data_IF_201844785157
#
_entry.id   IF_201844785157
#
_cell.length_a   1.000
_cell.length_b   1.000
_cell.length_c   1.000
_cell.angle_alpha   90.00
_cell.angle_beta   90.00
_cell.angle_gamma   90.00
#
_symmetry.space_group_name_H-M   'P 1'
#
loop_
_entity.id
_entity.type
_entity.pdbx_description
1 polymer ?
#
# COMPACT_ATOMS: atom_id res chain seq x y z
N UNK A 1 11.81 3.18 -7.73
CA UNK A 1 13.15 3.19 -8.66
C UNK A 1 12.83 2.19 -9.98
N UNK A 2 12.86 2.10 -11.26
CA UNK A 2 12.70 1.34 -12.50
C UNK A 2 13.66 0.27 -12.13
N UNK A 3 13.40 -1.12 -12.42
CA UNK A 3 14.22 -2.38 -12.33
C UNK A 3 15.02 -2.54 -13.35
N UNK A 4 15.48 -1.69 -14.48
CA UNK A 4 16.64 -1.78 -15.26
C UNK A 4 17.16 -0.64 -15.06
N UNK A 5 17.04 0.27 -13.79
CA UNK A 5 17.62 1.41 -13.25
C UNK A 5 18.40 0.92 -12.03
N UNK A 6 17.95 -0.36 -11.40
CA UNK A 6 19.06 -0.42 -10.35
C UNK A 6 19.74 -1.52 -11.05
N UNK A 7 19.52 -2.38 -12.09
CA UNK A 7 20.08 -3.14 -12.75
C UNK A 7 21.39 -2.74 -13.21
N UNK A 8 21.21 -1.17 -13.71
CA UNK A 8 22.12 -0.31 -14.83
C UNK A 8 23.21 -0.05 -13.66
N UNK A 9 22.42 0.39 -12.35
CA UNK A 9 23.68 0.65 -11.16
C UNK A 9 24.02 -0.27 -10.52
N UNK A 10 23.61 -1.20 -10.57
CA UNK A 10 24.70 -2.69 -9.89
C UNK A 10 25.62 -2.80 -10.65
N UNK A 11 25.38 -3.09 -11.84
CA UNK A 11 26.43 -2.79 -13.13
C UNK A 11 27.51 -1.33 -12.85
N UNK A 12 27.19 -0.83 -13.29
CA UNK A 12 27.94 0.64 -13.04
C UNK A 12 29.07 0.58 -11.42
N UNK A 13 28.28 0.25 -10.40
CA UNK A 13 29.11 0.47 -9.24
C UNK A 13 30.34 -0.52 -8.98
N UNK A 14 29.80 -1.46 -10.17
CA UNK A 14 31.70 -2.49 -10.07
C UNK A 14 32.38 -1.70 -11.37
N UNK A 15 31.86 -1.06 -12.27
CA UNK A 15 32.79 -0.48 -13.67
C UNK A 15 33.39 0.57 -12.93
N UNK A 16 32.71 1.46 -12.06
CA UNK A 16 32.99 2.90 -12.32
C UNK A 16 33.46 3.23 -10.55
N UNK A 17 34.23 4.60 -10.36
CA UNK A 17 34.83 4.88 -9.01
C UNK A 17 33.50 5.76 -8.61
N UNK A 18 32.93 5.31 -7.47
CA UNK A 18 32.01 5.97 -7.06
C UNK A 18 32.30 6.98 -5.70
N UNK A 19 31.13 8.22 -6.17
CA UNK A 19 31.82 8.60 -5.03
C UNK A 19 30.29 9.44 -4.25
N UNK A 20 30.53 9.79 -3.41
CA UNK A 20 29.00 10.72 -2.33
C UNK A 20 29.34 11.86 -2.33
N UNK A 21 28.24 12.85 -1.79
CA UNK A 21 28.04 14.14 -1.93
C UNK A 21 28.30 15.34 -3.05
N UNK A 22 28.38 14.40 -4.48
CA UNK A 22 28.21 15.10 -5.31
C UNK A 22 27.97 14.72 -6.40
N UNK A 23 27.51 15.15 -8.04
CA UNK A 23 27.38 13.97 -9.11
C UNK A 23 28.42 13.92 -9.45
N UNK A 24 29.39 14.82 -9.90
CA UNK A 24 30.94 14.08 -10.39
C UNK A 24 31.74 14.48 -9.56
N UNK A 25 33.58 14.05 -9.15
CA UNK A 25 34.23 14.44 -8.61
C UNK A 25 35.50 14.36 -9.02
N UNK A 26 36.56 14.78 -8.01
CA UNK A 26 37.90 14.70 -8.38
C UNK A 26 38.49 13.22 -8.52
N UNK A 27 39.25 13.44 -9.69
CA UNK A 27 40.04 11.39 -10.30
C UNK A 27 38.86 10.82 -10.90
N UNK A 28 37.61 11.85 -11.56
CA UNK A 28 36.87 10.93 -12.61
C UNK A 28 35.45 10.01 -11.74
N UNK A 29 35.62 10.52 -10.07
CA UNK A 29 34.61 10.00 -9.91
C UNK A 29 33.02 10.20 -9.93
N UNK A 30 31.89 9.29 -9.53
CA UNK A 30 30.92 9.59 -10.23
C UNK A 30 30.22 9.02 -9.09
N UNK A 31 28.77 9.56 -9.07
CA UNK A 31 27.27 9.37 -8.28
C UNK A 31 27.08 8.28 -8.79
N UNK A 32 26.22 7.04 -7.93
CA UNK A 32 25.60 5.68 -8.45
C UNK A 32 24.50 6.35 -9.59
N UNK A 33 23.79 7.30 -8.97
CA UNK A 33 22.69 8.03 -10.25
C UNK A 33 23.17 7.97 -11.66
N UNK A 34 24.47 8.86 -11.40
CA UNK A 34 24.83 9.06 -12.68
C UNK A 34 25.64 7.58 -13.61
N UNK A 35 26.45 6.79 -12.87
CA UNK A 35 26.99 5.69 -12.93
C UNK A 35 25.99 4.99 -13.69
N UNK A 36 24.74 4.77 -13.34
CA UNK A 36 23.69 3.81 -13.78
C UNK A 36 22.99 4.31 -14.75
N UNK A 37 23.07 6.16 -14.96
CA UNK A 37 22.52 6.76 -16.36
C UNK A 37 23.15 6.30 -17.54
N UNK A 38 25.16 6.46 -17.40
CA UNK A 38 25.53 6.15 -18.83
C UNK A 38 25.43 4.97 -18.98
N UNK A 39 25.39 3.73 -17.67
CA UNK A 39 24.64 2.12 -18.83
C UNK A 39 24.14 1.62 -18.61
N UNK A 40 22.96 3.01 -19.23
CA UNK A 40 21.52 2.71 -19.73
C UNK A 40 20.11 2.77 -19.13
N UNK A 41 20.64 3.39 -17.41
CA UNK A 41 19.41 3.31 -16.73
C UNK A 41 18.72 4.87 -17.41
N UNK A 42 17.29 4.51 -18.26
CA UNK A 42 16.47 5.87 -18.69
C UNK A 42 15.78 6.88 -17.74
N UNK A 43 16.53 7.04 -15.99
CA UNK A 43 15.60 7.95 -15.08
C UNK A 43 16.93 8.57 -14.48
N UNK A 44 16.75 9.74 -14.06
CA UNK A 44 17.12 10.64 -13.45
C UNK A 44 16.65 10.93 -12.01
N UNK A 45 17.29 10.24 -11.07
CA UNK A 45 16.37 9.85 -9.78
C UNK A 45 17.15 11.33 -8.89
N UNK A 46 16.70 12.29 -9.27
CA UNK A 46 17.27 13.27 -7.65
C UNK A 46 16.75 12.72 -6.42
N UNK A 47 15.90 12.58 -5.97
CA UNK A 47 15.54 11.92 -4.46
C UNK A 47 16.02 10.65 -4.60
N UNK A 48 16.59 9.85 -5.37
CA UNK A 48 17.82 9.08 -4.90
C UNK A 48 19.05 8.92 -4.20
N UNK A 49 19.75 10.25 -5.33
CA UNK A 49 20.84 10.81 -5.14
C UNK A 49 20.86 11.65 -3.79
N UNK A 50 20.08 12.47 -3.26
CA UNK A 50 19.24 12.87 -2.01
C UNK A 50 19.52 12.04 -0.80
N UNK A 51 18.99 11.00 -0.98
CA UNK A 51 18.55 9.77 0.17
C UNK A 51 19.80 8.80 -0.15
N UNK A 52 20.72 8.72 -0.80
CA UNK A 52 22.49 7.92 -1.03
C UNK A 52 23.31 8.85 -0.19
N UNK A 53 23.30 10.61 -0.48
CA UNK A 53 24.03 11.53 0.43
C UNK A 53 23.75 11.64 1.85
N UNK A 54 22.23 11.49 2.00
CA UNK A 54 22.09 11.47 3.36
C UNK A 54 22.22 10.18 4.05
N UNK A 55 22.33 8.95 3.30
CA UNK A 55 22.17 7.68 4.40
C UNK A 55 23.87 7.47 4.59
N UNK A 56 24.26 7.91 3.58
CA UNK A 56 26.22 7.92 3.85
C UNK A 56 26.76 9.05 4.85
N UNK A 57 26.06 10.06 4.86
CA UNK A 57 26.21 11.07 6.32
C UNK A 57 27.40 12.33 5.06
N UNK A 58 27.24 12.12 3.74
CA UNK A 58 28.03 13.50 3.22
C UNK A 58 27.65 14.57 3.29
N UNK A 59 28.13 15.52 4.21
CA UNK A 59 27.61 16.77 4.65
C UNK A 59 27.89 17.90 3.69
N UNK A 60 29.46 17.28 3.46
CA UNK A 60 30.10 18.42 2.79
C UNK A 60 31.22 17.60 1.83
N UNK A 61 30.91 18.26 0.23
CA UNK A 61 31.99 17.90 -0.61
C UNK A 61 32.03 15.90 -1.25
N UNK A 62 32.24 16.46 -2.21
CA UNK A 62 32.18 14.85 -3.10
C UNK A 62 33.70 14.20 -2.65
N UNK A 63 33.39 13.06 -2.03
CA UNK A 63 34.02 11.94 -1.68
C UNK A 63 33.88 10.85 -1.82
N UNK A 64 34.95 9.70 -2.40
CA UNK A 64 35.03 8.35 -2.48
C UNK A 64 34.09 7.49 -1.41
N UNK A 65 33.07 6.76 -2.17
CA UNK A 65 32.23 5.86 -1.15
C UNK A 65 33.01 5.11 -0.61
N UNK A 66 32.90 4.51 0.75
CA UNK A 66 34.08 3.29 1.34
C UNK A 66 33.57 2.19 0.80
N UNK A 67 33.77 1.13 1.42
CA UNK A 67 33.98 -0.17 0.59
C UNK A 67 32.59 -0.27 1.40
N UNK A 68 31.91 -0.21 2.16
CA UNK A 68 31.17 -0.26 3.39
C UNK A 68 29.98 0.31 2.67
N UNK A 69 30.31 1.30 2.38
CA UNK A 69 29.01 2.01 1.79
C UNK A 69 28.74 1.07 0.53
N UNK A 70 29.64 1.00 -0.56
CA UNK A 70 29.63 0.10 -1.85
C UNK A 70 28.78 -0.89 -1.37
N UNK A 71 29.55 -2.15 -0.58
CA UNK A 71 28.88 -3.42 0.48
C UNK A 71 27.31 -2.90 0.36
N UNK A 72 26.66 -2.11 0.85
CA UNK A 72 25.81 -1.85 1.49
C UNK A 72 25.08 -1.46 0.18
N UNK A 73 24.95 -0.50 -0.39
CA UNK A 73 24.16 -0.31 -1.47
C UNK A 73 24.23 -1.40 -3.17
N UNK A 74 25.25 -1.99 -2.93
CA UNK A 74 24.76 -4.04 -3.55
C UNK A 74 23.92 -4.54 -2.94
N UNK A 75 24.17 -5.00 -1.78
CA UNK A 75 23.16 -6.00 -0.82
C UNK A 75 21.87 -5.11 -0.78
N UNK A 76 21.51 -3.78 -1.06
CA UNK A 76 20.34 -3.25 -1.06
C UNK A 76 19.65 -3.37 -2.38
N UNK A 77 20.21 -3.29 -3.29
CA UNK A 77 20.07 -3.10 -4.92
C UNK A 77 20.30 -4.76 -5.20
N UNK A 78 20.41 -5.21 -5.17
CA UNK A 78 20.53 -6.87 -4.67
C UNK A 78 18.99 -7.49 -4.28
N UNK A 79 19.02 -7.22 -2.85
CA UNK A 79 17.89 -7.26 -2.66
C UNK A 79 16.70 -6.93 -2.91
N UNK A 80 16.79 -5.64 -3.67
CA UNK A 80 16.00 -5.35 -4.66
C UNK A 80 15.28 -5.69 -5.62
N UNK A 81 16.14 -6.16 -6.62
CA UNK A 81 15.74 -6.67 -7.54
C UNK A 81 15.65 -8.55 -7.70
N UNK A 82 15.96 -8.78 -6.39
CA UNK A 82 15.37 -10.34 -6.04
C UNK A 82 13.98 -10.45 -4.90
N UNK A 83 13.66 -9.40 -4.60
CA UNK A 83 12.34 -9.50 -4.46
C UNK A 83 11.49 -8.81 -5.61
N UNK A 84 11.95 -8.15 -6.50
CA UNK A 84 10.71 -7.84 -7.83
C UNK A 84 10.92 -8.95 -8.63
N UNK A 85 11.85 -9.88 -8.97
CA UNK A 85 11.81 -10.92 -9.51
C UNK A 85 11.22 -12.54 -9.09
N UNK A 86 11.20 -12.52 -7.28
CA UNK A 86 10.57 -13.36 -6.85
C UNK A 86 8.85 -13.02 -7.19
N UNK A 87 8.62 -11.32 -6.72
CA UNK A 87 7.59 -10.81 -7.07
C UNK A 87 6.90 -10.43 -8.12
N UNK A 88 7.39 -11.00 -9.30
CA UNK A 88 7.28 -11.05 -10.79
C UNK A 88 5.57 -11.35 -10.81
N UNK A 89 4.57 -10.16 -11.60
CA UNK A 89 3.77 -10.00 -12.21
C UNK A 89 2.92 -11.50 -12.32
N UNK A 90 2.25 -12.22 -11.54
CA UNK A 90 2.00 -13.44 -11.58
C UNK A 90 1.57 -14.05 -10.29
N UNK A 91 3.20 -14.81 -9.79
CA UNK A 91 3.06 -16.01 -8.93
C UNK A 91 2.20 -15.17 -7.50
N UNK A 92 2.06 -14.11 -6.93
CA UNK A 92 1.64 -13.66 -5.80
C UNK A 92 0.23 -13.27 -6.32
N UNK A 93 -0.05 -12.61 -6.88
CA UNK A 93 -1.30 -12.11 -7.23
C UNK A 93 -2.33 -13.28 -7.93
N UNK A 94 -1.89 -14.18 -9.02
CA UNK A 94 -2.29 -15.09 -8.95
C UNK A 94 -3.06 -15.96 -8.04
N UNK A 95 -1.95 -16.31 -6.73
CA UNK A 95 -2.24 -17.33 -5.80
C UNK A 95 -3.23 -16.38 -5.00
N UNK A 96 -3.20 -14.97 -5.12
CA UNK A 96 -4.05 -14.04 -4.28
C UNK A 96 -5.73 -14.09 -4.63
N UNK A 97 -5.87 -14.20 -6.40
CA UNK A 97 -6.66 -14.33 -6.87
C UNK A 97 -7.78 -15.43 -7.03
N UNK A 98 -6.69 -16.53 -7.19
CA UNK A 98 -7.45 -18.00 -6.53
C UNK A 98 -7.79 -19.08 -5.46
N UNK A 99 -7.26 -17.69 -4.37
CA UNK A 99 -7.82 -17.71 -3.08
C UNK A 99 -9.21 -17.41 -2.44
N UNK A 100 -8.73 -15.41 -3.60
CA UNK A 100 -10.62 -14.74 -3.50
C UNK A 100 -11.76 -15.98 -4.05
N UNK A 101 -11.34 -16.46 -5.36
CA UNK A 101 -12.32 -17.59 -6.19
C UNK A 101 -12.43 -18.07 -5.21
N UNK A 102 -11.33 -19.24 -4.77
CA UNK A 102 -11.96 -20.16 -3.77
C UNK A 102 -13.03 -19.91 -2.71
N UNK A 103 -12.47 -18.51 -2.23
CA UNK A 103 -13.53 -18.61 -0.94
C UNK A 103 -14.63 -17.75 -1.24
N UNK A 104 -15.09 -17.02 -2.64
CA UNK A 104 -16.62 -17.14 -3.03
C UNK A 104 -17.24 -18.30 -3.51
N UNK A 105 -16.61 -19.11 -4.03
CA UNK A 105 -17.18 -20.69 -4.80
C UNK A 105 -17.43 -21.19 -3.19
N UNK A 106 -16.99 -21.00 -1.87
CA UNK A 106 -17.46 -21.69 -0.70
C UNK A 106 -18.49 -20.87 0.22
N UNK A 107 -18.31 -19.64 -0.31
CA UNK A 107 -19.08 -18.73 0.03
C UNK A 107 -20.70 -19.13 -0.54
N UNK A 108 -21.13 -19.69 -1.84
CA UNK A 108 -21.84 -19.44 -2.42
C UNK A 108 -22.37 -21.63 -2.55
N UNK A 109 -21.44 -22.13 -2.20
CA UNK A 109 -21.66 -23.34 -1.31
C UNK A 109 -22.01 -23.49 -0.48
N UNK A 110 -21.65 -22.73 0.81
CA UNK A 110 -22.62 -22.87 1.93
C UNK A 110 -23.96 -22.01 2.30
N UNK A 111 -23.59 -20.84 1.08
CA UNK A 111 -25.16 -20.51 0.81
C UNK A 111 -26.52 -21.22 0.37
N UNK A 112 -25.97 -21.64 -0.81
CA UNK A 112 -27.13 -23.21 -1.65
C UNK A 112 -27.29 -24.30 -0.24
N UNK A 113 -26.21 -24.87 0.55
CA UNK A 113 -26.02 -25.73 1.58
C UNK A 113 -26.75 -25.33 2.94
N UNK A 114 -27.33 -23.91 2.84
CA UNK A 114 -27.94 -23.35 3.93
C UNK A 114 -29.59 -24.45 4.20
N UNK A 115 -29.70 -24.83 5.07
CA UNK A 115 -31.13 -25.19 5.51
C UNK A 115 -32.06 -24.16 5.37
N UNK A 116 -33.21 -24.74 4.16
CA UNK A 116 -34.32 -23.98 4.27
C UNK A 116 -34.86 -23.95 5.30
N UNK A 117 -35.13 -22.18 5.97
CA UNK A 117 -36.13 -22.03 7.25
C UNK A 117 -36.87 -23.61 7.14
N UNK A 118 -37.22 -24.19 8.29
CA UNK A 118 -38.31 -25.11 8.64
C UNK A 118 -39.04 -24.26 8.52
N UNK A 119 -40.30 -25.03 7.85
CA UNK A 119 -41.80 -24.36 7.87
C UNK A 119 -42.19 -24.17 8.92
N UNK A 120 -42.07 -25.05 10.28
CA UNK A 120 -42.26 -24.48 11.79
C UNK A 120 -41.43 -23.05 12.03
N UNK A 121 -40.46 -22.51 11.63
CA UNK A 121 -39.69 -21.61 12.26
C UNK A 121 -40.75 -20.18 11.63
N UNK A 122 -40.98 -20.13 9.89
CA UNK A 122 -41.79 -18.94 9.60
C UNK A 122 -43.54 -19.28 10.14
N UNK A 123 -43.83 -20.29 10.28
CA UNK A 123 -44.97 -20.51 11.42
C UNK A 123 -44.71 -19.14 12.47
N UNK A 124 -44.31 -19.70 13.56
CA UNK A 124 -43.54 -18.96 14.62
C UNK A 124 -43.71 -17.68 14.81
N UNK A 125 -42.79 -16.89 12.95
CA UNK A 125 -42.50 -15.81 12.96
C UNK A 125 -43.65 -14.70 12.78
N UNK A 126 -44.73 -15.44 12.11
CA UNK A 126 -46.09 -15.14 11.61
C UNK A 126 -46.87 -14.97 12.22
N UNK A 127 -47.14 -15.58 13.08
CA UNK A 127 -47.85 -16.03 14.53
C UNK A 127 -47.17 -14.78 15.81
N UNK A 128 -45.97 -14.61 16.08
CA UNK A 128 -45.50 -13.45 16.43
C UNK A 128 -45.45 -12.30 16.27
N UNK A 129 -45.44 -12.02 14.67
CA UNK A 129 -46.24 -10.58 13.75
C UNK A 129 -47.55 -10.34 13.83
N UNK A 130 -48.37 -11.38 14.03
CA UNK A 130 -49.47 -11.63 14.32
C UNK A 130 -50.27 -11.09 15.27
N UNK A 131 -49.41 -11.26 16.72
CA UNK A 131 -49.39 -10.97 18.19
C UNK A 131 -49.05 -9.90 18.19
N UNK A 132 -48.13 -9.20 17.47
CA UNK A 132 -48.18 -7.74 17.62
C UNK A 132 -48.65 -6.67 17.24
N UNK A 133 -50.25 -7.20 15.95
CA UNK A 133 -50.37 -6.53 15.82
C UNK A 133 -52.44 -6.51 16.47
N UNK A 134 -52.44 -7.42 17.76
CA UNK A 134 -53.63 -7.59 18.29
C UNK A 134 -53.01 -6.71 19.72
N UNK A 135 -53.13 -6.05 19.90
CA UNK A 135 -52.99 -5.17 20.72
C UNK A 135 -53.44 -3.93 20.66
N UNK A 136 -54.63 -3.48 21.38
CA UNK A 136 -55.28 -2.31 21.51
C UNK A 136 -55.02 -1.81 22.94
N UNK A 137 -54.47 -0.59 23.01
CA UNK A 137 -53.56 -0.08 24.11
C UNK A 137 -53.00 0.88 24.03
N UNK A 138 -53.41 2.03 23.71
CA UNK A 138 -52.46 3.43 24.88
C UNK A 138 -51.30 4.08 24.08
N UNK A 139 -51.63 5.00 23.05
CA UNK A 139 -51.09 5.86 22.67
C UNK A 139 -50.57 6.76 23.64
N UNK A 140 -49.49 7.26 24.53
CA UNK A 140 -49.58 8.47 25.32
C UNK A 140 -48.58 9.59 24.68
N UNK A 141 -49.39 10.45 23.85
CA UNK A 141 -49.16 12.02 23.36
C UNK A 141 -48.44 12.53 25.00
N UNK A 142 -46.96 13.25 24.56
CA UNK A 142 -46.66 13.91 25.19
C UNK A 142 -46.33 15.25 24.86
N UNK A 143 -47.26 15.90 24.48
CA UNK A 143 -47.23 17.55 23.39
C UNK A 143 -45.76 18.20 24.38
N UNK A 144 -44.75 18.44 23.51
CA UNK A 144 -44.10 19.45 23.26
C UNK A 144 -44.14 20.94 22.87
N UNK A 145 -45.62 22.08 23.01
CA UNK A 145 -45.50 23.39 22.33
C UNK A 145 -44.35 23.35 22.27
N UNK A 146 -44.16 24.80 21.63
CA UNK A 146 -43.13 25.55 20.75
C UNK A 146 -44.03 26.42 21.30
N UNK A 147 -43.30 27.83 22.08
CA UNK A 147 -43.86 29.35 22.52
C UNK A 147 -42.22 29.95 21.51
N UNK A 148 -43.26 30.49 20.48
CA UNK A 148 -42.78 31.70 20.04
C UNK A 148 -42.74 33.17 20.48
N UNK A 149 -41.90 33.94 21.15
CA UNK A 149 -41.76 35.17 21.24
C UNK A 149 -42.34 35.77 20.58
N UNK A 150 -42.90 37.03 20.37
CA UNK A 150 -43.32 38.06 19.87
C UNK A 150 -43.36 39.29 20.88
N UNK A 151 -42.52 40.52 20.51
CA UNK A 151 -42.42 41.59 21.34
C UNK A 151 -43.24 42.90 20.52
N UNK A 152 -44.11 43.80 21.64
CA UNK A 152 -44.69 44.72 21.30
C UNK A 152 -44.94 46.10 21.91
N UNK A 153 -43.94 46.81 22.60
CA UNK A 153 -44.65 48.43 22.93
C UNK A 153 -45.46 48.25 24.22
N UNK A 154 -44.81 49.40 24.83
CA UNK A 154 -45.41 51.09 25.01
C UNK A 154 -44.36 51.32 25.56
#
# INVERSE_FOLDING_TARGET
>A
MPFETREAMLDAVQRNSIIVGAYTGPGGGICPMLAAHRNGGRTSFAGFARAWDRYTGAVEGARPASERELRALTTMLESSIALEASSGEGALGEAIADHRDAQLDRAVREEHDAPAPRFSDAMEEMERAESYRASPGRMNCISGTMHAGEVRSR
#
